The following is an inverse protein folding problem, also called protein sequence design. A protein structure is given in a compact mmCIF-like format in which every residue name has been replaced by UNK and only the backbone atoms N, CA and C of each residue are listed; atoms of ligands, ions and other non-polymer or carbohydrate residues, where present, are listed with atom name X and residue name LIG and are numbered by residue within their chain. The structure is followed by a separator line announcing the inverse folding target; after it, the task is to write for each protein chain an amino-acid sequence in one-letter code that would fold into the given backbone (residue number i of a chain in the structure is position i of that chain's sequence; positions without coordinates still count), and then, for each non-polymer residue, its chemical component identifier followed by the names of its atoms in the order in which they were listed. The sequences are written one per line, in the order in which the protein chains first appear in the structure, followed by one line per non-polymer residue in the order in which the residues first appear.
data_IF_994626085695
#
_entry.id   IF_994626085695
#
_cell.length_a   1.000
_cell.length_b   1.000
_cell.length_c   1.000
_cell.angle_alpha   90.00
_cell.angle_beta   90.00
_cell.angle_gamma   90.00
#
_symmetry.space_group_name_H-M   'P 1'
#
loop_
_entity.id
_entity.type
_entity.pdbx_description
1 polymer ?
#
# COMPACT_ATOMS: atom_id res chain seq x y z
N UNK A 1 -13.10 -8.50 -13.44
CA UNK A 1 -12.60 -7.31 -13.10
C UNK A 1 -11.67 -6.71 -13.51
N UNK A 2 -11.37 -6.72 -14.81
CA UNK A 2 -10.33 -5.93 -15.49
C UNK A 2 -11.37 -4.65 -16.03
N UNK A 3 -12.55 -5.04 -16.67
CA UNK A 3 -13.56 -4.60 -17.06
C UNK A 3 -14.12 -3.52 -16.17
N UNK A 4 -14.41 -3.99 -14.95
CA UNK A 4 -14.58 -3.09 -13.99
C UNK A 4 -13.51 -1.91 -13.43
N UNK A 5 -12.64 -1.68 -13.98
CA UNK A 5 -11.16 -1.19 -13.78
C UNK A 5 -10.15 -1.05 -12.73
N UNK A 6 -10.19 -2.61 -11.91
CA UNK A 6 -9.47 -3.20 -11.79
C UNK A 6 -7.75 -3.28 -12.39
N UNK A 7 -6.83 -2.84 -11.78
CA UNK A 7 -5.53 -3.42 -12.70
C UNK A 7 -4.39 -4.17 -11.33
N UNK A 8 -3.73 -4.66 -11.66
CA UNK A 8 -2.81 -5.06 -11.02
C UNK A 8 -1.28 -4.73 -11.26
N UNK A 9 -0.31 -4.49 -10.30
CA UNK A 9 0.51 -3.88 -10.78
C UNK A 9 1.38 -5.00 -10.08
N UNK A 10 2.07 -5.17 -10.45
CA UNK A 10 3.01 -6.65 -9.87
C UNK A 10 4.56 -6.72 -10.12
N UNK A 11 5.65 -6.28 -8.16
CA UNK A 11 6.79 -5.25 -8.19
C UNK A 11 7.77 -7.25 -8.32
N UNK A 12 8.32 -7.65 -8.81
CA UNK A 12 9.56 -8.49 -8.27
C UNK A 12 10.56 -8.37 -7.29
N UNK A 13 11.31 -8.80 -6.37
CA UNK A 13 11.41 -8.40 -5.29
C UNK A 13 12.42 -10.02 -4.62
N UNK A 14 13.86 -9.76 -4.52
CA UNK A 14 14.45 -10.80 -4.00
C UNK A 14 14.93 -10.73 -2.72
N UNK A 15 14.18 -10.42 -2.06
CA UNK A 15 14.57 -9.88 -0.40
C UNK A 15 14.18 -11.33 0.78
N UNK A 16 13.01 -12.07 0.18
CA UNK A 16 12.90 -13.28 0.98
C UNK A 16 12.86 -14.62 0.11
N UNK A 17 13.62 -14.92 1.02
CA UNK A 17 14.59 -16.56 0.61
C UNK A 17 15.38 -16.14 -0.72
N UNK A 18 15.42 -15.36 -1.05
CA UNK A 18 16.19 -15.60 -2.42
C UNK A 18 15.25 -15.79 -3.81
N UNK A 19 13.95 -15.82 -3.54
CA UNK A 19 13.19 -16.69 -4.35
C UNK A 19 12.65 -15.97 -5.44
N UNK A 20 13.62 -14.61 -5.90
CA UNK A 20 13.31 -14.42 -7.21
C UNK A 20 14.82 -13.46 -8.00
N UNK A 21 15.75 -14.39 -8.01
CA UNK A 21 17.03 -13.94 -8.06
C UNK A 21 17.62 -13.64 -10.03
N UNK A 22 16.66 -14.10 -10.47
CA UNK A 22 16.81 -13.93 -12.12
C UNK A 22 16.85 -12.31 -12.45
N UNK A 23 17.25 -12.02 -13.66
CA UNK A 23 17.35 -10.49 -14.27
C UNK A 23 15.33 -10.26 -14.68
N UNK A 24 15.33 -8.84 -14.96
CA UNK A 24 13.93 -8.59 -15.55
C UNK A 24 13.62 -9.27 -16.58
N UNK A 25 14.70 -9.48 -17.17
CA UNK A 25 14.06 -10.43 -18.76
C UNK A 25 13.82 -11.96 -18.39
N UNK A 26 14.41 -12.50 -17.53
CA UNK A 26 14.42 -13.68 -16.87
C UNK A 26 12.77 -13.85 -16.14
N UNK A 27 12.44 -12.79 -15.56
CA UNK A 27 11.37 -12.86 -14.76
C UNK A 27 10.36 -12.32 -15.43
N UNK A 28 10.35 -11.35 -16.33
CA UNK A 28 9.42 -11.16 -17.55
C UNK A 28 9.05 -12.45 -18.78
N UNK A 29 10.06 -13.84 -18.93
CA UNK A 29 10.16 -14.53 -19.75
C UNK A 29 8.89 -15.46 -19.17
N UNK A 30 9.31 -15.91 -17.31
CA UNK A 30 8.71 -16.78 -17.02
C UNK A 30 7.23 -16.18 -16.46
N UNK A 31 6.79 -15.08 -16.14
CA UNK A 31 5.50 -14.65 -15.80
C UNK A 31 4.92 -14.64 -17.69
N UNK A 32 5.29 -14.65 -18.98
CA UNK A 32 4.98 -15.05 -20.14
C UNK A 32 3.64 -16.70 -20.25
N UNK A 33 5.18 -17.24 -19.71
CA UNK A 33 4.60 -18.69 -19.60
C UNK A 33 3.69 -19.24 -18.92
N UNK A 34 2.99 -18.07 -17.81
CA UNK A 34 1.52 -18.11 -17.23
C UNK A 34 0.51 -17.18 -17.36
N UNK A 35 0.86 -16.46 -18.35
CA UNK A 35 0.03 -16.06 -19.71
C UNK A 35 -0.60 -14.88 -18.81
N UNK A 36 0.21 -14.14 -18.07
CA UNK A 36 0.31 -12.85 -17.23
C UNK A 36 -0.03 -11.63 -18.25
N UNK A 37 -1.66 -11.47 -17.93
CA UNK A 37 -1.62 -9.96 -18.43
C UNK A 37 -2.01 -8.72 -17.91
N UNK A 38 -1.40 -8.79 -16.44
CA UNK A 38 -0.84 -7.64 -15.85
C UNK A 38 0.12 -6.93 -15.91
N UNK A 39 0.43 -5.87 -15.41
CA UNK A 39 1.41 -5.02 -15.26
C UNK A 39 2.75 -5.61 -14.90
N UNK A 40 3.81 -5.77 -15.34
CA UNK A 40 4.66 -6.20 -14.65
C UNK A 40 5.98 -5.29 -14.63
N UNK A 41 6.81 -5.35 -13.58
CA UNK A 41 7.48 -4.48 -13.29
C UNK A 41 9.18 -4.70 -13.14
N UNK A 42 9.78 -4.12 -13.00
CA UNK A 42 11.22 -3.94 -12.93
C UNK A 42 11.38 -4.20 -11.23
N UNK A 43 12.41 -5.35 -11.13
CA UNK A 43 12.87 -6.04 -9.92
C UNK A 43 12.97 -4.79 -8.62
N UNK A 44 12.69 -4.53 -7.45
CA UNK A 44 12.97 -3.74 -7.05
C UNK A 44 12.66 -4.28 -5.09
N UNK A 45 13.61 -3.15 -4.41
CA UNK A 45 13.70 -3.62 -2.93
C UNK A 45 12.39 -3.11 -2.15
N UNK A 46 11.67 -4.08 -1.24
CA UNK A 46 10.23 -3.41 -0.73
C UNK A 46 10.99 -3.30 0.69
N UNK A 47 11.43 -3.56 1.40
CA UNK A 47 12.26 -3.38 2.60
C UNK A 47 13.86 -2.79 2.75
N UNK A 48 13.96 -2.11 3.55
CA UNK A 48 14.86 -0.85 4.00
C UNK A 48 15.26 0.16 3.33
N UNK A 49 16.68 0.66 3.49
CA UNK A 49 16.79 2.20 3.02
C UNK A 49 16.35 2.00 1.25
N UNK A 50 16.79 0.89 0.90
CA UNK A 50 16.96 0.73 -0.96
C UNK A 50 15.55 0.79 -1.32
N UNK A 51 14.68 0.26 -0.35
CA UNK A 51 13.26 0.46 -0.87
C UNK A 51 12.86 1.15 -2.04
N UNK A 52 11.98 1.00 -2.44
CA UNK A 52 11.15 1.86 -3.55
C UNK A 52 10.04 2.87 -2.78
N UNK A 53 10.11 4.08 -3.43
CA UNK A 53 9.29 5.02 -2.72
C UNK A 53 7.75 5.28 -2.78
N UNK A 54 7.41 3.84 -3.50
CA UNK A 54 5.81 3.51 -3.57
C UNK A 54 5.78 2.72 -2.34
N UNK A 55 6.78 1.88 -2.17
CA UNK A 55 6.46 0.74 -1.13
C UNK A 55 7.01 1.27 0.18
N UNK A 56 7.66 2.17 0.52
CA UNK A 56 7.92 2.92 1.60
C UNK A 56 6.26 3.42 1.71
N UNK A 57 6.25 4.55 0.91
CA UNK A 57 4.76 4.95 0.88
C UNK A 57 3.24 4.40 1.53
N UNK A 58 3.65 3.08 0.59
CA UNK A 58 2.51 2.00 1.17
C UNK A 58 2.68 2.06 2.64
N UNK A 59 3.53 1.09 2.78
CA UNK A 59 3.31 0.79 4.32
C UNK A 59 3.36 1.93 6.02
N UNK A 60 3.47 2.86 5.07
CA UNK A 60 3.16 3.85 6.46
C UNK A 60 1.72 4.23 6.22
N UNK A 61 1.00 4.18 5.21
CA UNK A 61 -0.42 4.30 5.34
C UNK A 61 -1.16 3.70 6.78
N UNK A 62 -2.31 4.71 6.88
CA UNK A 62 -2.85 3.92 8.25
C UNK A 62 -3.97 2.61 7.80
N UNK A 63 -3.94 2.39 6.72
CA UNK A 63 -4.92 0.77 5.96
C UNK A 63 -3.42 -0.54 5.65
N UNK A 64 -2.40 0.52 5.39
CA UNK A 64 -1.25 -0.27 4.85
C UNK A 64 -0.59 -0.67 6.28
N UNK A 65 -0.44 -0.74 7.26
CA UNK A 65 -0.02 -1.09 8.93
C UNK A 65 -0.28 -2.55 8.55
N UNK A 66 0.72 -3.72 8.83
CA UNK A 66 1.09 -4.75 9.45
C UNK A 66 0.55 -5.05 10.26
N UNK A 67 0.00 -6.05 10.76
CA UNK A 67 -0.72 -6.45 12.42
C UNK A 67 0.87 -6.72 12.99
N UNK A 68 1.88 -7.08 12.79
CA UNK A 68 3.34 -7.02 13.74
C UNK A 68 4.09 -5.84 12.90
N UNK A 69 4.32 -4.76 12.87
CA UNK A 69 5.16 -3.57 12.13
C UNK A 69 4.85 -3.46 10.91
N UNK A 70 5.18 -2.69 10.07
CA UNK A 70 5.17 -1.97 8.73
C UNK A 70 6.16 -2.98 7.62
N UNK A 71 7.03 -3.81 8.06
CA UNK A 71 7.84 -4.32 7.30
C UNK A 71 7.08 -5.33 6.32
N UNK A 72 7.56 -5.80 5.31
CA UNK A 72 6.96 -6.89 4.38
C UNK A 72 7.56 -8.02 4.63
N UNK A 73 6.64 -9.07 4.95
CA UNK A 73 7.03 -9.96 6.16
C UNK A 73 7.41 -10.70 5.23
N UNK A 74 6.92 -11.50 3.74
CA UNK A 74 7.40 -12.42 2.76
C UNK A 74 6.71 -12.33 1.34
N UNK A 75 7.30 -12.65 0.53
CA UNK A 75 6.45 -12.37 -1.19
C UNK A 75 4.87 -12.73 -0.89
N UNK A 76 4.49 -11.90 -1.78
CA UNK A 76 2.76 -11.62 -2.15
C UNK A 76 2.30 -11.37 -1.25
N UNK A 77 2.67 -9.96 -0.48
CA UNK A 77 1.97 -9.33 0.67
C UNK A 77 1.18 -8.07 -0.33
N UNK A 78 -0.31 -8.11 -0.61
CA UNK A 78 -0.78 -7.21 -1.51
C UNK A 78 -1.25 -5.89 -0.85
N UNK A 79 -1.26 -4.95 -1.54
CA UNK A 79 -2.22 -3.73 -1.36
C UNK A 79 -3.02 -3.32 -2.25
N UNK A 80 -4.26 -3.30 -1.63
CA UNK A 80 -5.86 -2.95 -2.38
C UNK A 80 -5.65 -1.07 -2.33
N UNK A 81 -5.50 -0.36 -3.52
CA UNK A 81 -5.86 0.92 -3.89
C UNK A 81 -6.59 1.35 -4.45
N UNK A 82 -7.40 2.63 -4.40
CA UNK A 82 -8.71 3.13 -4.63
C UNK A 82 -8.40 3.89 -5.72
N UNK A 83 -9.31 4.04 -6.44
CA UNK A 83 -9.13 5.24 -7.74
C UNK A 83 -8.61 6.60 -7.17
N UNK A 84 -8.87 6.57 -5.98
CA UNK A 84 -7.93 8.28 -5.62
C UNK A 84 -6.87 8.20 -5.28
N UNK A 85 -5.88 6.94 -5.37
CA UNK A 85 -4.94 6.84 -4.97
C UNK A 85 -4.78 6.63 -3.49
N UNK A 86 -5.96 6.20 -2.98
CA UNK A 86 -5.46 5.47 -1.23
C UNK A 86 -5.48 4.26 -0.96
N UNK A 87 -4.25 3.61 -0.11
CA UNK A 87 -4.29 2.44 0.58
C UNK A 87 -5.81 2.18 1.45
N UNK A 88 -6.39 1.43 0.97
CA UNK A 88 -7.83 0.97 1.44
C UNK A 88 -7.69 -0.33 2.29
N UNK A 89 -6.94 -1.29 1.58
CA UNK A 89 -6.40 -2.61 2.87
C UNK A 89 -5.06 -2.96 2.30
N UNK A 90 -4.40 -3.49 3.30
CA UNK A 90 -3.40 -4.56 2.92
C UNK A 90 -3.68 -6.28 3.18
N UNK A 91 -3.03 -7.01 2.54
CA UNK A 91 -3.70 -8.41 2.84
C UNK A 91 -1.55 -9.18 2.88
N UNK A 92 -1.88 -10.25 3.78
CA UNK A 92 -0.46 -10.88 4.13
C UNK A 92 -0.51 -11.92 2.99
N UNK A 93 0.85 -12.42 3.03
CA UNK A 93 1.12 -13.89 2.21
C UNK A 93 0.33 -14.66 1.59
N UNK A 94 -0.56 -14.87 3.32
CA UNK A 94 -1.16 -16.31 3.43
C UNK A 94 -2.41 -16.17 2.72
N UNK A 95 -3.21 -14.60 2.75
CA UNK A 95 -4.25 -13.68 1.95
C UNK A 95 -4.42 -14.73 1.08
N UNK A 96 -5.15 -15.66 0.23
CA UNK A 96 -5.59 -15.63 -1.10
C UNK A 96 -6.53 -14.65 -1.69
N UNK A 97 -6.22 -14.59 -2.69
CA UNK A 97 -6.83 -13.44 -3.61
C UNK A 97 -8.03 -14.21 -4.04
N UNK A 98 -9.06 -13.62 -3.54
CA UNK A 98 -10.62 -13.93 -3.36
C UNK A 98 -10.87 -13.88 -4.61
N UNK A 99 -11.72 -14.31 -5.85
CA UNK A 99 -11.97 -13.68 -6.78
C UNK A 99 -13.88 -13.50 -6.92
N UNK A 100 -13.87 -12.83 -5.74
CA UNK A 100 -15.72 -12.45 -6.17
C UNK A 100 -15.75 -12.38 -7.37
N UNK A 101 -17.79 -12.23 -7.38
CA UNK A 101 -17.67 -11.71 -8.78
C UNK A 101 -17.62 -9.86 -8.91
N UNK A 102 -17.35 -9.29 -10.55
CA UNK A 102 -17.82 -8.18 -10.42
C UNK A 102 -19.46 -8.27 -10.58
N UNK A 103 -19.73 -7.55 -9.55
CA UNK A 103 -20.83 -6.65 -9.59
C UNK A 103 -20.90 -5.29 -9.94
N UNK A 104 -21.08 -4.96 -11.44
CA UNK A 104 -20.83 -3.72 -11.29
C UNK A 104 -21.66 -2.47 -10.45
N UNK A 105 -20.85 -1.58 -9.80
CA UNK A 105 -21.65 -0.61 -8.88
C UNK A 105 -23.27 -0.11 -8.99
N UNK A 106 -24.17 -0.79 -8.30
CA UNK A 106 -25.30 -0.05 -8.60
C UNK A 106 -25.27 1.47 -8.54
N UNK A 107 -25.85 1.85 -9.95
CA UNK A 107 -25.89 3.11 -10.27
C UNK A 107 -25.85 3.88 -8.89
N UNK A 108 -25.97 5.30 -8.37
CA UNK A 108 -25.83 6.22 -7.67
C UNK A 108 -27.66 6.07 -7.57
N UNK A 109 -27.75 5.74 -6.28
CA UNK A 109 -29.47 6.53 -6.30
C UNK A 109 -29.69 7.85 -6.89
N UNK A 110 -31.00 8.02 -7.67
CA UNK A 110 -31.45 9.07 -7.78
C UNK A 110 -31.87 9.98 -6.54
N UNK A 111 -30.86 11.12 -6.42
CA UNK A 111 -30.92 12.18 -5.67
C UNK A 111 -32.66 12.29 -5.46
N UNK A 112 -32.86 12.60 -3.93
CA UNK A 112 -34.29 13.15 -3.95
C UNK A 112 -34.55 14.94 -4.24
N UNK A 113 -35.90 14.70 -4.94
CA UNK A 113 -35.76 15.99 -5.37
C UNK A 113 -36.01 16.86 -3.99
N UNK A 114 -35.23 18.02 -4.70
CA UNK A 114 -35.79 19.26 -3.68
C UNK A 114 -36.87 19.59 -3.48
N UNK A 115 -37.46 19.73 -2.50
CA UNK A 115 -39.11 20.47 -2.11
C UNK A 115 -38.83 21.63 -2.13
N UNK A 116 -39.45 22.45 -3.17
CA UNK A 116 -39.60 23.96 -3.61
C UNK A 116 -40.69 24.37 -2.23
N UNK A 117 -39.54 25.62 -1.58
CA UNK A 117 -40.45 26.54 -0.48
C UNK A 117 -41.28 26.15 0.73
N UNK A 118 -41.18 26.54 1.64
CA UNK A 118 -41.71 26.62 2.23
C UNK A 118 -40.67 27.46 4.19
N UNK A 119 -40.59 28.38 3.96
CA UNK A 119 -40.62 29.54 5.47
C UNK A 119 -40.50 28.77 6.46
N UNK A 120 -39.86 28.47 7.56
CA UNK A 120 -39.91 28.96 9.42
C UNK A 120 -38.55 28.53 10.16
N UNK A 121 -38.38 29.67 10.65
CA UNK A 121 -36.97 29.91 11.55
C UNK A 121 -37.29 28.84 12.38
N UNK A 122 -35.85 28.38 12.94
CA UNK A 122 -35.65 27.93 14.28
C UNK A 122 -34.35 27.23 14.32
N UNK A 123 -33.64 27.55 14.83
CA UNK A 123 -31.54 27.21 15.26
C UNK A 123 -31.70 26.10 15.74
N UNK A 124 -30.54 25.47 15.53
CA UNK A 124 -29.82 24.12 15.05
C UNK A 124 -29.71 22.79 16.62
N UNK A 125 -29.57 21.89 16.37
CA UNK A 125 -28.68 20.70 16.61
C UNK A 125 -28.98 19.37 16.89
N UNK A 126 -28.31 18.03 16.00
CA UNK A 126 -28.01 17.13 16.34
C UNK A 126 -27.07 16.62 16.16
N UNK A 127 -26.02 16.97 16.72
CA UNK A 127 -24.75 15.99 17.39
C UNK A 127 -25.39 14.90 17.82
N UNK A 128 -25.19 13.16 17.44
CA UNK A 128 -24.91 12.26 18.46
C UNK A 128 -23.64 11.63 18.46
N UNK A 129 -23.15 11.84 19.75
CA UNK A 129 -21.77 11.52 20.72
C UNK A 129 -21.94 10.48 20.78
N UNK A 130 -20.37 9.50 20.69
CA UNK A 130 -19.53 8.56 21.50
C UNK A 130 -18.39 8.79 20.92
N UNK A 131 -17.17 9.24 21.74
CA UNK A 131 -17.02 9.83 23.28
C UNK A 131 -15.75 10.33 23.41
N UNK A 132 -15.74 11.43 24.35
CA UNK A 132 -14.43 12.56 24.87
C UNK A 132 -13.94 11.85 25.02
N UNK A 133 -12.25 12.50 24.91
CA UNK A 133 -10.46 12.08 25.09
C UNK A 133 -10.75 12.82 26.52
N UNK A 134 -9.76 12.39 27.43
CA UNK A 134 -9.17 12.97 28.88
C UNK A 134 -7.51 12.76 28.43
N UNK A 135 -6.69 14.35 28.35
CA UNK A 135 -5.62 14.27 29.07
C UNK A 135 -5.41 14.40 30.41
N UNK A 136 -3.98 14.40 30.94
CA UNK A 136 -3.11 14.73 31.50
C UNK A 136 -1.78 14.01 32.02
N UNK A 137 -0.52 14.65 30.79
CA UNK A 137 0.38 15.73 31.89
C UNK A 137 0.99 15.29 32.89
N UNK A 138 2.13 15.31 33.45
CA UNK A 138 3.33 16.36 32.63
C UNK A 138 4.63 15.00 33.19
N UNK A 139 6.32 15.95 31.87
CA UNK A 139 7.54 15.76 32.40
C UNK A 139 8.26 15.75 33.65
N UNK A 140 9.80 16.14 33.61
CA UNK A 140 10.76 16.03 32.05
C UNK A 140 12.28 14.93 32.87
N UNK A 141 13.12 15.06 31.67
CA UNK A 141 14.16 15.40 31.58
C UNK A 141 14.99 14.02 31.18
N UNK A 142 16.18 13.82 30.78
CA UNK A 142 17.14 14.95 30.37
C UNK A 142 18.27 13.82 29.66
N UNK A 143 18.86 14.09 28.59
CA UNK A 143 20.70 13.30 28.49
C UNK A 143 20.86 13.28 26.85
N UNK A 144 22.22 13.63 26.82
CA UNK A 144 22.78 14.38 25.49
C UNK A 144 23.27 13.48 24.43
N UNK A 145 23.54 13.88 23.35
CA UNK A 145 24.08 13.77 22.24
C UNK A 145 24.89 12.75 21.98
N UNK A 146 25.61 12.34 20.91
CA UNK A 146 26.70 11.83 21.13
C UNK A 146 26.39 11.21 18.87
N UNK A 147 26.94 12.51 17.92
CA UNK A 147 26.98 12.02 16.15
C UNK A 147 28.36 10.76 15.92
N UNK A 148 29.01 10.36 14.94
CA UNK A 148 28.66 9.04 14.05
C UNK A 148 29.49 8.63 13.91
N UNK A 149 29.41 7.15 13.72
CA UNK A 149 30.73 6.46 13.44
C UNK A 149 29.94 6.19 11.93
N UNK A 150 30.47 6.35 10.64
CA UNK A 150 30.19 5.43 9.46
C UNK A 150 30.99 4.01 9.38
N UNK A 151 30.37 3.16 9.29
CA UNK A 151 30.65 2.14 8.94
C UNK A 151 30.17 1.76 7.61
N UNK A 152 31.72 1.79 6.71
CA UNK A 152 31.79 1.16 4.96
C UNK A 152 30.96 0.39 4.96
N UNK A 153 30.52 0.68 3.89
CA UNK A 153 29.31 -0.48 3.09
C UNK A 153 31.08 -1.13 2.38
N UNK A 154 30.65 -2.69 2.83
CA UNK A 154 31.33 -3.75 1.97
C UNK A 154 30.58 -3.73 0.70
N UNK A 155 30.87 -3.49 -0.90
CA UNK A 155 30.27 -3.81 -1.56
C UNK A 155 29.98 -5.40 -1.90
N UNK A 156 28.66 -5.57 -1.52
CA UNK A 156 28.16 -6.76 -1.98
C UNK A 156 27.63 -7.14 -3.37
N UNK A 157 28.04 -8.74 -3.40
CA UNK A 157 27.97 -9.02 -5.15
C UNK A 157 26.51 -9.39 -5.72
N UNK A 158 25.69 -8.51 -5.23
CA UNK A 158 24.39 -8.25 -5.64
C UNK A 158 24.13 -7.59 -7.05
N UNK A 159 23.27 -8.18 -7.96
CA UNK A 159 22.85 -7.04 -8.59
C UNK A 159 21.79 -6.19 -8.08
N UNK A 160 22.13 -5.00 -7.92
CA UNK A 160 21.17 -4.25 -7.07
C UNK A 160 20.04 -4.07 -7.76
N UNK A 161 19.01 -3.93 -6.61
CA UNK A 161 17.99 -3.37 -6.84
C UNK A 161 17.62 -2.31 -8.00
N UNK A 162 17.46 -2.26 -9.42
CA UNK A 162 17.28 -0.66 -9.70
C UNK A 162 16.29 -0.03 -9.63
N UNK A 163 16.37 1.18 -9.39
CA UNK A 163 16.07 2.56 -9.28
C UNK A 163 15.09 3.32 -9.78
N UNK A 164 15.66 2.81 -11.34
CA UNK A 164 14.62 3.00 -12.14
C UNK A 164 13.43 2.07 -12.81
N UNK A 165 11.82 2.75 -12.69
CA UNK A 165 11.06 1.90 -13.00
C UNK A 165 10.68 1.89 -14.48
N UNK A 166 10.75 0.81 -15.06
CA UNK A 166 10.14 0.63 -16.40
C UNK A 166 9.18 -0.46 -15.95
N UNK A 167 7.85 -0.82 -17.09
CA UNK A 167 6.85 -1.95 -17.02
C UNK A 167 6.77 -2.11 -18.68
N UNK A 168 6.51 -3.63 -18.49
CA UNK A 168 6.81 -4.47 -19.86
C UNK A 168 5.20 -5.23 -19.74
#
# INVERSE_FOLDING_TARGET
YAECGLRILAFPCNQFGKQEPGSNEEIKEFAAGYNVKFDMFSKICVNGDDAHPLWKWMKIQPKGKGILGNAIKWNFTKFLIDKNGCVVKRYGPMEEPLLHKCVASPEPLPTPLEPSTGTHDGLPANQLLVGQPRKSSVHPAGGRSRGPLGLARRPHPWLPCGNKQTNW
#
